data_IF_019218994462
#
_entry.id   IF_019218994462
#
_cell.length_a   1.000
_cell.length_b   1.000
_cell.length_c   1.000
_cell.angle_alpha   90.00
_cell.angle_beta   90.00
_cell.angle_gamma   90.00
#
_symmetry.space_group_name_H-M   'P 1'
#
loop_
_entity.id
_entity.type
_entity.pdbx_description
1 polymer ?
#
# COMPACT_ATOMS: atom_id res chain seq x y z
N UNK A 1 -24.48 -2.43 15.52
CA UNK A 1 -24.03 -2.10 14.06
C UNK A 1 -23.55 -3.53 13.41
N UNK A 2 -22.55 -4.12 14.03
CA UNK A 2 -22.13 -5.22 14.10
C UNK A 2 -22.62 -6.93 13.56
N UNK A 3 -23.72 -6.46 14.73
CA UNK A 3 -24.40 -8.09 15.03
C UNK A 3 -26.00 -7.79 13.84
N UNK A 4 -26.19 -6.70 13.45
CA UNK A 4 -27.56 -6.60 12.95
C UNK A 4 -26.65 -6.75 11.33
N UNK A 5 -25.40 -6.61 10.76
CA UNK A 5 -24.74 -7.02 9.63
C UNK A 5 -24.72 -8.34 9.51
N UNK A 6 -23.72 -8.91 10.63
CA UNK A 6 -23.83 -10.63 10.83
C UNK A 6 -25.41 -11.38 10.34
N UNK A 7 -26.50 -10.77 10.99
CA UNK A 7 -27.52 -11.67 11.37
C UNK A 7 -28.43 -11.45 10.02
N UNK A 8 -28.00 -9.83 8.75
CA UNK A 8 -28.86 -10.06 7.59
C UNK A 8 -28.28 -11.06 6.42
N UNK A 9 -29.15 -11.61 5.68
CA UNK A 9 -29.59 -12.51 4.53
C UNK A 9 -28.38 -11.85 3.53
N UNK A 10 -28.29 -10.93 3.62
CA UNK A 10 -27.41 -10.19 2.19
C UNK A 10 -26.09 -10.44 3.24
N UNK A 11 -25.66 -10.31 4.19
CA UNK A 11 -24.26 -10.41 4.65
C UNK A 11 -23.78 -12.14 4.35
N UNK A 12 -24.90 -12.66 4.88
CA UNK A 12 -24.19 -14.76 4.67
C UNK A 12 -24.63 -15.01 3.24
N UNK A 13 -24.73 -14.35 2.18
CA UNK A 13 -24.78 -14.29 0.55
C UNK A 13 -23.39 -13.91 0.11
N UNK A 14 -22.92 -12.57 0.13
CA UNK A 14 -21.75 -12.22 0.16
C UNK A 14 -20.49 -13.08 0.73
N UNK A 15 -20.72 -13.45 2.40
CA UNK A 15 -19.79 -14.13 2.41
C UNK A 15 -19.45 -15.63 1.71
N UNK A 16 -20.94 -16.78 1.60
CA UNK A 16 -20.93 -17.80 0.94
C UNK A 16 -20.10 -17.61 -0.75
N UNK A 17 -20.48 -16.06 -1.20
CA UNK A 17 -20.35 -15.99 -3.14
C UNK A 17 -18.85 -15.70 -2.78
N UNK A 18 -18.38 -14.94 -1.72
CA UNK A 18 -17.06 -14.68 -1.05
C UNK A 18 -15.88 -15.67 -1.05
N UNK A 19 -16.43 -16.72 -0.30
CA UNK A 19 -15.86 -18.07 0.06
C UNK A 19 -15.69 -19.01 -1.05
N UNK A 20 -16.92 -19.09 -2.13
CA UNK A 20 -16.84 -19.82 -3.59
C UNK A 20 -15.67 -19.40 -4.39
N UNK A 21 -15.21 -17.95 -4.55
CA UNK A 21 -14.11 -17.82 -5.45
C UNK A 21 -13.08 -17.20 -4.49
N UNK A 22 -12.79 -17.54 -3.26
CA UNK A 22 -11.75 -16.45 -2.66
C UNK A 22 -10.38 -17.79 -2.42
N UNK A 23 -9.46 -17.31 -2.93
CA UNK A 23 -8.13 -18.18 -3.16
C UNK A 23 -7.82 -19.22 -2.06
N UNK A 24 -7.30 -20.18 -2.06
CA UNK A 24 -6.92 -20.50 -1.05
C UNK A 24 -5.79 -20.45 -0.25
N UNK A 25 -5.81 -20.34 0.93
CA UNK A 25 -4.66 -20.00 1.68
C UNK A 25 -4.12 -21.16 2.12
N UNK A 26 -2.93 -20.97 1.51
CA UNK A 26 -1.90 -22.08 1.86
C UNK A 26 -1.17 -21.80 3.13
N UNK A 27 -1.26 -23.01 3.74
CA UNK A 27 -0.48 -22.65 5.59
C UNK A 27 0.76 -23.63 5.41
N UNK A 28 1.07 -24.40 4.89
CA UNK A 28 2.25 -25.37 4.37
C UNK A 28 3.43 -24.60 3.85
N UNK A 29 4.68 -24.10 4.71
CA UNK A 29 5.20 -23.18 4.36
C UNK A 29 6.25 -24.13 3.11
N UNK A 30 6.22 -25.04 2.93
CA UNK A 30 7.16 -25.93 1.54
C UNK A 30 6.38 -25.66 0.70
N UNK A 31 5.10 -25.39 0.86
CA UNK A 31 4.77 -24.89 -0.64
C UNK A 31 4.64 -23.46 -1.07
N UNK A 32 5.26 -23.17 -0.15
CA UNK A 32 5.34 -21.55 -0.95
C UNK A 32 6.55 -21.10 -1.83
N UNK A 33 6.94 -22.24 -2.08
CA UNK A 33 8.52 -22.24 -2.75
C UNK A 33 8.10 -22.71 -4.06
N UNK A 34 6.56 -23.28 -4.32
CA UNK A 34 5.79 -23.32 -6.01
C UNK A 34 5.65 -22.61 -6.63
N UNK A 35 5.71 -22.49 -8.09
CA UNK A 35 5.37 -20.78 -8.84
C UNK A 35 3.76 -21.01 -9.14
N UNK A 36 3.17 -19.93 -9.24
CA UNK A 36 1.57 -19.57 -9.00
C UNK A 36 1.42 -19.46 -7.72
N UNK A 37 2.07 -19.50 -6.98
CA UNK A 37 1.32 -18.73 -5.16
C UNK A 37 1.92 -16.97 -5.30
N UNK A 38 0.43 -16.41 -4.59
CA UNK A 38 1.40 -15.13 -3.97
C UNK A 38 1.33 -15.20 -2.73
N UNK A 39 2.60 -14.47 -2.27
CA UNK A 39 2.59 -14.04 -0.95
C UNK A 39 2.91 -12.87 -0.26
N UNK A 40 3.15 -12.38 0.81
CA UNK A 40 3.62 -10.95 0.63
C UNK A 40 4.46 -10.08 0.31
N UNK A 41 5.43 -11.18 -0.18
CA UNK A 41 6.32 -10.69 -0.48
C UNK A 41 6.43 -10.02 -2.08
N UNK A 42 5.06 -10.61 -2.80
CA UNK A 42 4.61 -10.53 -4.44
C UNK A 42 4.15 -8.85 -4.23
N UNK A 43 3.54 -8.20 -2.90
CA UNK A 43 2.74 -7.00 -2.95
C UNK A 43 3.51 -5.72 -3.14
N UNK A 44 3.39 -5.07 -4.41
CA UNK A 44 4.26 -3.99 -4.89
C UNK A 44 3.91 -3.13 -4.11
N UNK A 45 2.73 -2.50 -3.54
CA UNK A 45 2.51 -1.49 -2.90
C UNK A 45 0.51 -1.63 -2.36
N UNK A 46 0.70 -0.80 -1.53
CA UNK A 46 -0.51 -1.18 -0.57
C UNK A 46 -1.20 0.62 -1.06
N UNK A 47 -2.95 0.65 -1.65
CA UNK A 47 -3.37 1.63 -1.65
C UNK A 47 -4.19 2.02 -0.65
N UNK A 48 -4.49 2.85 0.02
CA UNK A 48 -5.69 3.21 1.06
C UNK A 48 -5.82 4.05 0.98
N UNK A 49 -7.61 4.78 1.38
CA UNK A 49 -8.03 6.42 2.13
C UNK A 49 -6.83 6.71 2.71
N UNK A 50 -6.65 8.22 2.74
CA UNK A 50 -6.13 8.88 3.89
C UNK A 50 -6.85 8.63 5.00
N UNK A 51 -5.80 8.49 5.89
CA UNK A 51 -6.49 8.45 7.49
C UNK A 51 -6.62 6.97 7.81
N UNK A 52 -6.36 6.42 7.09
CA UNK A 52 -7.64 4.71 6.99
C UNK A 52 -6.03 4.17 7.84
N UNK A 53 -6.32 4.18 8.97
CA UNK A 53 -5.03 3.27 9.69
C UNK A 53 -5.81 1.97 10.26
N UNK A 54 -5.01 0.73 9.77
CA UNK A 54 -5.88 -0.73 10.09
C UNK A 54 -5.21 -1.69 9.72
N UNK A 55 -5.10 -2.93 10.14
CA UNK A 55 -3.97 -3.87 10.11
C UNK A 55 -3.45 -4.14 8.86
N UNK A 56 -3.77 -4.04 7.56
CA UNK A 56 -3.13 -3.89 6.55
C UNK A 56 -1.82 -3.01 6.17
N UNK A 57 -2.48 -1.74 6.63
CA UNK A 57 -1.29 -0.44 6.92
C UNK A 57 -0.36 -0.51 7.46
N UNK A 58 -0.89 -1.43 8.68
CA UNK A 58 0.60 -1.70 9.58
C UNK A 58 1.45 -2.49 9.20
N UNK A 59 0.94 -3.70 9.04
CA UNK A 59 1.27 -4.64 8.65
C UNK A 59 2.79 -4.42 6.69
N UNK A 60 1.74 -3.36 6.14
CA UNK A 60 2.51 -2.89 5.00
C UNK A 60 3.96 -1.93 5.38
N UNK A 61 3.27 -0.99 6.57
CA UNK A 61 4.17 -0.31 7.13
C UNK A 61 5.74 -1.13 8.03
N UNK A 62 5.20 -2.67 8.72
CA UNK A 62 6.26 -3.31 9.00
C UNK A 62 6.95 -3.62 8.17
N UNK A 63 6.31 -4.21 7.32
CA UNK A 63 7.37 -5.02 5.88
C UNK A 63 7.98 -4.31 4.81
N UNK A 64 8.10 -2.95 5.39
CA UNK A 64 8.64 -1.63 4.29
C UNK A 64 8.02 -1.81 3.43
N UNK A 65 6.34 -2.11 2.68
CA UNK A 65 5.77 -2.33 1.69
C UNK A 65 5.37 -0.42 1.22
N UNK A 66 5.55 0.04 0.02
CA UNK A 66 5.13 1.46 -0.01
C UNK A 66 3.36 1.57 0.05
N UNK A 67 3.37 2.25 0.76
CA UNK A 67 1.83 2.76 1.13
C UNK A 67 1.26 3.89 0.44
N UNK A 68 0.10 4.16 -0.40
CA UNK A 68 -0.03 5.43 -1.32
C UNK A 68 -1.58 5.40 -0.66
N UNK A 69 -1.61 7.14 0.54
CA UNK A 69 -2.64 7.46 0.58
C UNK A 69 -3.64 8.43 -0.39
N UNK A 70 -5.08 8.16 -0.58
CA UNK A 70 -5.37 9.01 -1.03
C UNK A 70 -6.50 10.10 -0.58
N UNK A 71 -6.31 11.35 -0.69
CA UNK A 71 -6.88 12.43 -0.25
C UNK A 71 -8.30 12.18 -0.82
N UNK A 72 -9.12 11.88 -1.84
CA UNK A 72 -10.28 12.05 -2.56
C UNK A 72 -11.13 10.77 -1.76
N UNK A 73 -10.51 10.16 -1.19
CA UNK A 73 -11.27 9.20 -0.99
C UNK A 73 -11.67 9.50 0.95
N UNK A 74 -12.33 10.55 1.21
CA UNK A 74 -12.75 11.06 2.10
C UNK A 74 -13.23 10.26 3.64
N UNK A 75 -12.75 9.86 4.59
CA UNK A 75 -13.35 9.10 5.72
C UNK A 75 -13.51 10.03 6.91
N UNK A 76 -14.10 9.32 8.03
CA UNK A 76 -14.60 10.46 9.13
C UNK A 76 -13.25 9.72 10.35
N UNK A 77 -12.36 9.26 9.94
CA UNK A 77 -11.25 9.21 10.57
C UNK A 77 -10.03 10.30 10.77
N UNK A 78 -9.88 10.68 12.35
CA UNK A 78 -8.91 11.70 12.17
C UNK A 78 -7.64 11.46 12.86
N UNK A 79 -7.29 9.60 12.03
CA UNK A 79 -6.25 9.26 12.42
C UNK A 79 -5.09 9.78 11.69
N UNK A 80 -3.89 10.08 11.72
CA UNK A 80 -2.70 11.08 11.02
C UNK A 80 -2.08 10.09 10.47
N UNK A 81 -1.77 9.82 9.72
CA UNK A 81 -1.02 8.36 8.80
C UNK A 81 0.75 9.18 9.23
N UNK A 82 0.97 10.49 8.73
CA UNK A 82 2.10 11.02 9.21
C UNK A 82 3.06 10.79 10.31
N UNK A 83 1.82 10.52 11.59
CA UNK A 83 2.46 10.01 12.88
C UNK A 83 3.21 8.78 13.24
N UNK A 84 3.11 7.82 12.24
CA UNK A 84 3.52 6.23 11.92
C UNK A 84 4.98 6.37 11.77
N UNK A 85 6.18 5.65 12.37
CA UNK A 85 6.96 5.87 12.41
C UNK A 85 7.45 4.69 11.19
N UNK A 86 7.45 5.11 9.90
CA UNK A 86 7.57 4.69 8.63
C UNK A 86 8.92 5.31 8.08
N UNK A 87 9.68 4.16 6.90
CA UNK A 87 10.76 4.13 6.87
C UNK A 87 10.87 5.55 5.45
N UNK A 88 12.08 5.79 5.25
CA UNK A 88 12.19 6.91 4.31
C UNK A 88 11.62 6.07 2.95
N UNK A 89 10.77 7.29 2.21
CA UNK A 89 9.87 7.05 1.08
C UNK A 89 8.80 5.89 0.58
N UNK A 90 8.41 5.45 1.99
CA UNK A 90 7.54 4.23 1.91
C UNK A 90 5.82 4.87 2.03
N UNK A 91 5.69 5.68 2.66
CA UNK A 91 4.11 6.66 2.79
C UNK A 91 4.45 7.65 1.57
N UNK A 92 3.21 7.61 0.30
CA UNK A 92 3.38 8.57 -0.52
C UNK A 92 2.19 9.36 -0.24
N UNK A 93 1.53 10.19 -0.21
CA UNK A 93 0.50 11.28 -0.15
C UNK A 93 0.13 12.01 -1.44
N UNK A 94 -1.44 11.34 -1.89
CA UNK A 94 -1.77 11.90 -3.23
C UNK A 94 -3.18 12.57 -3.00
N UNK A 95 -3.53 13.29 -3.92
CA UNK A 95 -4.47 14.10 -4.31
C UNK A 95 -6.18 12.92 -4.28
N UNK A 96 -5.59 12.56 -5.53
CA UNK A 96 -6.61 11.61 -6.05
C UNK A 96 -5.92 10.00 -6.93
N UNK A 97 -7.02 9.32 -6.89
CA UNK A 97 -6.52 7.74 -7.25
C UNK A 97 -5.86 7.91 -8.90
N UNK A 98 -5.80 8.96 -10.06
CA UNK A 98 -5.11 9.38 -10.89
C UNK A 98 -3.61 8.94 -10.59
N UNK A 99 -3.62 10.26 -9.48
CA UNK A 99 -1.78 10.12 -8.68
C UNK A 99 -1.24 9.06 -8.56
N UNK A 100 -1.65 8.57 -7.86
CA UNK A 100 -1.84 6.98 -7.09
C UNK A 100 -1.44 5.95 -8.06
N UNK A 101 -1.77 6.05 -9.58
CA UNK A 101 -1.54 5.27 -10.50
C UNK A 101 -0.30 5.40 -11.24
N UNK A 102 0.10 7.19 -10.66
CA UNK A 102 1.09 7.54 -11.74
C UNK A 102 2.33 7.28 -10.50
N UNK A 103 1.89 7.00 -9.22
CA UNK A 103 3.15 6.31 -8.13
C UNK A 103 3.47 4.99 -8.21
N UNK A 104 2.13 4.76 -8.45
CA UNK A 104 2.17 2.63 -8.52
C UNK A 104 3.20 2.74 -9.70
N UNK A 105 3.44 3.91 -10.85
CA UNK A 105 3.73 3.51 -12.06
C UNK A 105 5.05 3.62 -12.07
N UNK A 106 5.48 4.52 -11.18
CA UNK A 106 6.82 4.67 -10.97
C UNK A 106 7.87 3.83 -10.19
N UNK A 107 7.04 3.45 -9.02
CA UNK A 107 7.54 2.55 -8.14
C UNK A 107 7.86 1.51 -9.07
N UNK A 108 7.10 0.87 -9.51
CA UNK A 108 7.06 -0.09 -10.32
C UNK A 108 8.39 -0.47 -11.31
N UNK A 109 8.41 0.92 -11.78
CA UNK A 109 9.46 1.05 -13.25
C UNK A 109 10.89 1.16 -12.19
N UNK A 110 10.74 1.31 -10.77
CA UNK A 110 12.00 1.96 -10.26
C UNK A 110 12.64 3.49 -9.86
N UNK A 111 11.55 3.92 -10.22
CA UNK A 111 11.86 5.30 -10.65
C UNK A 111 11.06 6.13 -9.26
N UNK A 112 11.90 7.17 -8.55
CA UNK A 112 11.46 7.62 -7.58
C UNK A 112 10.03 8.47 -7.79
N UNK A 113 9.19 8.48 -7.17
CA UNK A 113 7.83 9.55 -7.20
C UNK A 113 7.73 10.85 -7.51
N UNK A 114 9.23 11.18 -6.64
CA UNK A 114 9.59 12.53 -6.18
C UNK A 114 9.86 13.14 -7.73
N UNK A 115 11.20 12.36 -8.73
CA UNK A 115 11.37 12.73 -9.63
C UNK A 115 10.71 13.12 -10.79
N UNK A 116 9.23 12.83 -10.29
CA UNK A 116 8.21 13.02 -11.15
C UNK A 116 7.01 14.37 -11.42
N UNK A 117 7.38 14.97 -9.68
CA UNK A 117 6.74 15.80 -9.48
C UNK A 117 7.63 17.07 -9.92
N UNK A 118 6.96 18.51 -10.26
CA UNK A 118 7.28 19.71 -9.99
C UNK A 118 7.37 20.46 -9.46
N UNK A 119 8.04 21.52 -8.90
CA UNK A 119 9.69 21.67 -9.75
C UNK A 119 10.62 20.67 -9.54
N UNK A 120 11.62 20.11 -9.96
CA UNK A 120 12.43 19.22 -9.74
C UNK A 120 13.33 19.51 -8.51
N UNK A 121 13.39 19.08 -7.39
CA UNK A 121 14.98 19.24 -6.70
C UNK A 121 15.94 18.51 -7.33
N UNK A 122 16.89 19.50 -7.58
CA UNK A 122 18.24 19.99 -7.61
C UNK A 122 18.88 18.85 -6.74
N UNK A 123 19.36 17.54 -7.71
CA UNK A 123 20.54 16.50 -6.84
C UNK A 123 21.55 17.31 -6.18
N UNK A 124 21.50 16.57 -5.27
CA UNK A 124 22.88 17.18 -5.02
C UNK A 124 24.11 16.80 -5.10
N UNK A 125 25.04 17.59 -5.43
CA UNK A 125 26.45 17.27 -6.43
C UNK A 125 27.50 17.30 -5.52
N UNK A 126 28.27 16.21 -5.30
CA UNK A 126 29.11 15.15 -4.90
C UNK A 126 30.06 16.27 -5.66
N UNK A 127 30.81 17.33 -5.30
CA UNK A 127 31.90 16.96 -5.76
C UNK A 127 33.28 16.57 -5.11
N UNK A 128 33.37 15.43 -5.98
CA UNK A 128 34.58 14.73 -5.51
C UNK A 128 35.94 15.43 -5.84
N UNK A 129 36.16 15.57 -4.62
CA UNK A 129 37.51 15.84 -4.60
C UNK A 129 38.96 15.36 -5.31
N UNK A 130 38.96 15.63 -6.34
CA UNK A 130 40.12 15.37 -7.02
C UNK A 130 41.44 16.06 -6.56
N UNK A 131 42.13 15.19 -5.46
CA UNK A 131 42.86 15.42 -4.98
C UNK A 131 44.14 14.50 -5.44
N UNK A 132 44.76 14.91 -6.11
CA UNK A 132 46.01 13.76 -6.57
C UNK A 132 47.45 14.57 -5.59
#
# INVERSE_FOLDING_TARGET
>A
RLAAEAISLTFIQCMLKGLQRSPRIITNPELIRESGLLSAADVSCLIIPDKCIGLPTLAAMQQGIPVIAVRENNNLMQNDLTELPWNPDQLHIVENYWEAVGVMSALRSGISPKSLRRPLTSPPIELKDMNH
#
